data_IF_776264439243
#
_entry.id   IF_776264439243
#
_cell.length_a   1.000
_cell.length_b   1.000
_cell.length_c   1.000
_cell.angle_alpha   90.00
_cell.angle_beta   90.00
_cell.angle_gamma   90.00
#
_symmetry.space_group_name_H-M   'P 1'
#
loop_
_entity.id
_entity.type
_entity.pdbx_description
1 polymer ?
#
# COMPACT_ATOMS: atom_id res chain seq x y z
N UNK A 1 -6.94 -6.18 31.71
CA UNK A 1 -5.77 -5.26 31.73
C UNK A 1 -4.73 -6.20 31.60
N UNK A 2 -3.63 -6.82 30.81
CA UNK A 2 -2.59 -7.18 30.34
C UNK A 2 -1.78 -6.63 31.60
N UNK A 3 -0.84 -7.97 31.80
CA UNK A 3 0.02 -8.05 32.60
C UNK A 3 1.51 -8.00 32.31
N UNK A 4 2.39 -6.47 32.62
CA UNK A 4 3.27 -6.51 32.29
C UNK A 4 4.26 -6.67 33.42
N UNK A 5 5.01 -7.64 33.03
CA UNK A 5 6.35 -8.52 33.28
C UNK A 5 7.73 -7.43 32.99
N UNK A 6 8.90 -7.41 33.91
CA UNK A 6 10.51 -7.60 33.69
C UNK A 6 11.13 -8.15 33.46
N UNK A 7 11.37 -8.83 32.56
CA UNK A 7 11.97 -9.79 31.72
C UNK A 7 13.42 -9.80 31.35
N UNK A 8 14.19 -10.79 31.21
CA UNK A 8 15.97 -10.88 30.83
C UNK A 8 16.14 -9.89 29.47
N UNK A 9 16.18 -8.62 29.08
CA UNK A 9 16.51 -8.24 27.69
C UNK A 9 15.05 -7.15 27.61
N UNK A 10 14.32 -7.02 28.75
CA UNK A 10 13.50 -5.78 28.60
C UNK A 10 11.72 -5.70 29.47
N UNK A 11 10.78 -5.33 28.72
CA UNK A 11 9.39 -5.25 29.33
C UNK A 11 8.93 -6.48 28.37
N UNK A 12 8.02 -6.87 29.13
CA UNK A 12 7.03 -8.04 28.29
C UNK A 12 5.42 -7.78 28.66
N UNK A 13 4.42 -7.35 27.55
CA UNK A 13 3.03 -7.34 28.09
C UNK A 13 2.41 -8.74 27.75
N UNK A 14 1.71 -9.48 28.61
CA UNK A 14 0.64 -10.37 28.33
C UNK A 14 -0.76 -10.05 28.10
N UNK A 15 -1.24 -10.00 27.14
CA UNK A 15 -3.27 -9.61 27.07
C UNK A 15 -2.68 -7.68 26.36
N UNK A 16 -3.66 -7.27 26.73
CA UNK A 16 -4.19 -6.11 26.19
C UNK A 16 -3.44 -4.77 27.40
N UNK A 17 -3.05 -3.65 26.58
CA UNK A 17 -2.40 -2.38 27.60
C UNK A 17 -3.07 -1.22 26.29
N UNK A 18 -2.80 -0.27 26.82
CA UNK A 18 -3.07 1.35 26.48
C UNK A 18 -1.57 1.75 26.50
N UNK A 19 -1.60 3.05 25.53
CA UNK A 19 -0.37 3.70 25.33
C UNK A 19 -0.91 5.20 25.21
N UNK A 20 -1.58 6.08 26.86
CA UNK A 20 -2.13 7.09 26.73
C UNK A 20 -1.62 8.32 25.64
N UNK A 21 -0.12 8.11 25.50
CA UNK A 21 0.17 9.30 24.90
C UNK A 21 1.35 8.52 23.73
N UNK A 22 2.63 8.94 23.47
CA UNK A 22 3.31 8.32 22.01
C UNK A 22 4.47 7.19 22.93
N UNK A 23 3.52 6.28 21.64
CA UNK A 23 4.54 5.25 21.24
C UNK A 23 6.27 5.43 20.75
N UNK A 24 7.20 5.43 21.79
CA UNK A 24 8.48 5.41 20.93
C UNK A 24 9.15 4.17 20.81
N UNK A 25 9.30 3.65 19.51
CA UNK A 25 9.99 2.65 19.62
C UNK A 25 10.81 2.46 18.02
N UNK A 26 11.92 1.97 18.48
CA UNK A 26 12.99 1.74 16.94
C UNK A 26 12.30 1.10 16.23
N UNK A 27 11.78 -0.36 16.41
CA UNK A 27 10.98 -1.42 15.99
C UNK A 27 10.17 -1.88 16.26
N UNK A 28 8.79 -2.03 15.72
CA UNK A 28 7.81 -2.65 15.68
C UNK A 28 7.42 -4.01 15.11
N UNK A 29 7.50 -5.19 15.39
CA UNK A 29 7.15 -6.36 14.95
C UNK A 29 6.33 -7.67 15.71
N UNK A 30 5.70 -8.53 14.90
CA UNK A 30 4.73 -9.25 15.71
C UNK A 30 5.63 -10.57 15.84
N UNK A 31 5.33 -11.72 16.35
CA UNK A 31 5.88 -12.68 16.77
C UNK A 31 5.90 -13.50 15.62
N UNK A 32 7.26 -14.50 15.73
CA UNK A 32 7.15 -15.44 14.42
C UNK A 32 6.10 -15.86 14.00
N UNK A 33 6.05 -15.64 12.68
CA UNK A 33 4.58 -16.65 11.74
C UNK A 33 2.99 -15.42 12.33
N UNK A 34 3.21 -14.82 12.67
CA UNK A 34 2.37 -13.84 13.13
C UNK A 34 2.06 -12.41 12.41
N UNK A 35 0.41 -11.83 11.87
CA UNK A 35 0.97 -10.77 11.47
C UNK A 35 1.07 -9.95 12.22
N UNK A 36 1.34 -8.23 12.07
CA UNK A 36 0.80 -7.40 12.64
C UNK A 36 -0.06 -6.24 12.19
N UNK A 37 -1.06 -6.39 13.12
CA UNK A 37 -2.66 -6.23 12.95
C UNK A 37 -2.76 -4.89 13.38
N UNK A 38 -3.48 -3.20 12.72
CA UNK A 38 -3.39 -1.95 13.10
C UNK A 38 -5.10 -1.93 12.70
N UNK A 39 -5.84 -1.95 13.83
CA UNK A 39 -7.48 -1.95 13.77
C UNK A 39 -7.70 -0.55 14.38
N UNK A 40 -8.51 0.06 13.98
CA UNK A 40 -8.64 1.38 14.38
C UNK A 40 -10.46 1.76 14.04
N UNK A 41 -11.29 2.51 14.92
CA UNK A 41 -12.82 2.86 14.78
C UNK A 41 -12.13 4.18 13.78
N UNK A 42 -11.37 4.55 13.42
CA UNK A 42 -11.20 5.77 12.55
C UNK A 42 -10.02 5.57 11.76
N UNK A 43 -9.45 6.56 11.49
CA UNK A 43 -9.07 6.86 9.94
C UNK A 43 -7.46 6.02 10.98
N UNK A 44 -6.39 5.35 9.44
CA UNK A 44 -5.02 5.09 9.65
C UNK A 44 -4.25 5.78 8.91
N UNK A 45 -3.18 6.30 9.93
CA UNK A 45 -2.27 7.51 8.58
C UNK A 45 -0.69 6.54 9.11
N UNK A 46 -0.23 6.35 8.06
CA UNK A 46 1.84 5.50 8.35
C UNK A 46 1.99 6.94 7.32
N UNK A 47 2.85 7.96 7.78
CA UNK A 47 3.85 8.37 7.52
C UNK A 47 5.41 8.30 7.58
N UNK A 48 6.21 8.31 6.98
CA UNK A 48 7.69 8.76 6.97
C UNK A 48 8.21 9.91 6.89
N UNK A 49 9.37 9.97 7.16
CA UNK A 49 9.89 11.65 7.77
C UNK A 49 11.03 11.55 6.92
N UNK A 50 11.97 12.32 6.14
CA UNK A 50 13.14 13.06 5.58
C UNK A 50 14.11 12.88 7.16
N UNK A 51 15.15 13.33 6.56
CA UNK A 51 16.55 13.46 7.23
C UNK A 51 16.07 14.97 8.44
N UNK A 52 15.28 15.81 7.43
CA UNK A 52 15.21 17.10 8.45
C UNK A 52 13.52 16.93 8.87
N UNK A 53 12.93 15.86 9.51
CA UNK A 53 11.94 15.76 10.13
C UNK A 53 10.33 16.10 8.99
N UNK A 54 10.83 16.14 8.03
CA UNK A 54 9.70 16.97 7.32
C UNK A 54 8.80 15.23 6.87
N UNK A 55 7.54 15.41 6.86
CA UNK A 55 6.95 14.30 5.90
C UNK A 55 7.30 14.12 4.72
N UNK A 56 7.77 13.21 4.29
CA UNK A 56 8.29 12.83 2.80
C UNK A 56 7.38 11.77 2.08
N UNK A 57 6.52 10.63 2.78
CA UNK A 57 5.15 9.96 2.13
C UNK A 57 4.39 9.67 3.24
N UNK A 58 3.08 9.31 2.96
CA UNK A 58 1.91 8.83 3.47
C UNK A 58 0.69 8.18 3.26
N UNK A 59 0.68 6.89 3.85
CA UNK A 59 -0.81 6.27 3.59
C UNK A 59 -1.88 6.21 4.37
N UNK A 60 -3.03 6.89 4.09
CA UNK A 60 -4.24 7.24 4.84
C UNK A 60 -5.44 6.18 4.30
N UNK A 61 -5.53 5.25 5.21
CA UNK A 61 -7.11 4.71 5.58
C UNK A 61 -7.96 5.37 6.03
N UNK A 62 -9.34 5.91 5.43
CA UNK A 62 -9.90 6.45 5.88
C UNK A 62 -11.57 5.38 5.90
N UNK A 63 -12.41 5.92 6.25
CA UNK A 63 -13.24 5.40 6.01
C UNK A 63 -14.19 4.36 5.09
N UNK A 64 -13.62 4.94 3.68
CA UNK A 64 -13.94 4.84 2.59
C UNK A 64 -13.36 5.07 1.56
N UNK A 65 -12.15 5.54 1.75
CA UNK A 65 -10.91 6.24 0.80
C UNK A 65 -9.47 5.29 1.46
N UNK A 66 -8.76 5.36 0.07
CA UNK A 66 -7.35 5.01 0.42
C UNK A 66 -6.65 6.02 -0.41
N UNK A 67 -5.42 6.84 0.27
CA UNK A 67 -5.09 7.75 -0.33
C UNK A 67 -3.05 7.07 -0.09
N UNK A 68 -2.42 7.37 -0.93
CA UNK A 68 -1.24 7.65 -0.82
C UNK A 68 -0.13 8.82 -1.62
N UNK A 69 0.69 9.60 -0.48
CA UNK A 69 1.33 10.72 -1.49
C UNK A 69 2.62 9.92 -1.10
N UNK A 70 3.16 9.48 -2.45
CA UNK A 70 5.03 8.89 -2.94
C UNK A 70 5.35 9.32 -4.14
N UNK A 71 6.74 9.66 -4.19
CA UNK A 71 7.06 10.30 -5.46
C UNK A 71 7.31 8.77 -6.61
N UNK A 72 7.13 7.40 -5.86
CA UNK A 72 7.22 6.36 -6.88
C UNK A 72 6.59 5.66 -6.05
N UNK A 73 5.01 4.61 -6.67
CA UNK A 73 4.67 4.25 -6.32
C UNK A 73 4.66 2.55 -6.68
N UNK A 74 4.63 1.32 -6.19
CA UNK A 74 4.93 -0.02 -6.50
C UNK A 74 4.18 -0.98 -5.98
N UNK A 75 3.13 -1.87 -6.99
CA UNK A 75 3.04 -3.06 -6.86
C UNK A 75 3.88 -4.38 -7.38
N UNK A 76 4.04 -4.90 -6.52
CA UNK A 76 4.99 -6.05 -6.72
C UNK A 76 4.00 -7.49 -6.94
N UNK A 77 4.58 -8.36 -7.48
CA UNK A 77 4.39 -10.01 -7.30
C UNK A 77 4.75 -10.77 -6.70
N UNK A 78 4.56 -12.09 -6.13
CA UNK A 78 5.32 -12.94 -5.43
C UNK A 78 6.92 -12.96 -5.77
N UNK A 79 7.18 -12.64 -6.87
CA UNK A 79 8.53 -12.92 -7.23
C UNK A 79 9.38 -11.62 -7.43
N UNK A 80 8.99 -9.98 -6.97
CA UNK A 80 9.24 -9.18 -6.87
C UNK A 80 9.14 -8.03 -7.98
N UNK A 81 8.55 -8.53 -8.93
CA UNK A 81 8.15 -7.67 -10.27
C UNK A 81 7.43 -7.22 -10.44
N UNK A 82 8.02 -5.81 -10.77
CA UNK A 82 6.58 -4.75 -10.98
C UNK A 82 5.31 -5.25 -11.57
N UNK A 83 4.01 -4.82 -11.19
CA UNK A 83 2.59 -5.42 -11.24
C UNK A 83 2.25 -4.26 -11.69
N UNK A 84 2.16 -3.24 -11.22
CA UNK A 84 2.31 -1.46 -11.62
C UNK A 84 2.94 -0.80 -10.97
N UNK A 85 3.62 0.57 -11.54
CA UNK A 85 4.46 1.36 -11.25
C UNK A 85 3.71 2.83 -11.57
N UNK A 86 3.60 3.77 -10.48
CA UNK A 86 3.36 4.65 -11.01
C UNK A 86 4.17 5.97 -10.59
N UNK A 87 4.34 7.08 -11.09
CA UNK A 87 5.02 8.39 -10.63
C UNK A 87 4.74 9.30 -11.11
N UNK A 88 5.47 10.59 -11.17
CA UNK A 88 4.87 11.61 -11.92
C UNK A 88 4.48 11.87 -13.36
N UNK A 89 5.35 10.82 -14.11
CA UNK A 89 5.74 11.22 -15.25
C UNK A 89 4.59 10.00 -16.15
N UNK A 90 4.94 8.78 -15.17
CA UNK A 90 4.02 8.05 -16.42
C UNK A 90 3.53 7.00 -15.11
N UNK A 91 2.52 5.97 -15.68
CA UNK A 91 2.12 4.34 -15.17
C UNK A 91 2.57 3.29 -16.09
N UNK A 92 3.29 2.63 -15.33
CA UNK A 92 3.22 1.33 -16.21
C UNK A 92 2.18 0.27 -15.24
N UNK A 93 1.87 -0.64 -16.24
CA UNK A 93 1.03 -1.83 -16.22
C UNK A 93 1.92 -3.18 -16.47
N UNK A 94 2.30 -4.15 -15.84
CA UNK A 94 3.40 -5.09 -15.77
C UNK A 94 2.43 -6.48 -16.05
N UNK A 95 1.05 -6.50 -16.16
CA UNK A 95 0.28 -7.35 -16.27
C UNK A 95 0.39 -8.20 -17.11
N UNK A 96 0.18 -9.15 -18.04
CA UNK A 96 -0.10 -9.82 -18.94
C UNK A 96 -1.37 -9.46 -19.73
N UNK A 97 -2.50 -9.32 -18.70
CA UNK A 97 -4.06 -8.90 -18.99
C UNK A 97 -4.05 -7.84 -18.13
N UNK A 98 -4.50 -6.56 -18.97
CA UNK A 98 -5.33 -5.28 -18.57
C UNK A 98 -6.94 -5.24 -19.25
N UNK A 99 -7.70 -5.58 -18.48
CA UNK A 99 -8.93 -5.32 -18.70
C UNK A 99 -9.83 -4.43 -17.95
N UNK A 100 -10.75 -3.83 -19.20
CA UNK A 100 -11.26 -2.25 -18.58
C UNK A 100 -13.14 -2.34 -18.58
N UNK A 101 -13.35 -2.55 -17.41
CA UNK A 101 -14.57 -3.04 -17.45
C UNK A 101 -15.77 -1.92 -17.42
N UNK A 102 -15.45 -0.58 -16.67
CA UNK A 102 -16.31 0.44 -17.08
C UNK A 102 -17.34 0.88 -18.28
N UNK A 103 -18.52 0.93 -17.84
CA UNK A 103 -19.34 1.15 -19.07
C UNK A 103 -18.73 1.88 -20.46
N UNK A 104 -18.20 3.11 -20.45
CA UNK A 104 -17.73 3.79 -20.85
C UNK A 104 -16.16 3.60 -21.15
N UNK A 105 -15.68 2.25 -21.28
CA UNK A 105 -14.70 1.74 -21.85
C UNK A 105 -13.52 2.53 -20.94
N UNK A 106 -12.48 2.84 -22.06
CA UNK A 106 -11.53 3.39 -22.27
C UNK A 106 -11.18 4.43 -23.12
N UNK A 107 -10.72 5.95 -22.39
CA UNK A 107 -10.70 6.99 -23.29
C UNK A 107 -9.26 7.66 -23.35
N UNK A 108 -8.58 7.72 -24.50
CA UNK A 108 -7.06 7.77 -25.01
C UNK A 108 -7.23 9.44 -26.14
N UNK A 109 -6.75 10.59 -25.61
CA UNK A 109 -6.55 11.76 -26.16
C UNK A 109 -5.75 11.72 -27.53
N UNK A 110 -4.94 10.81 -27.53
CA UNK A 110 -4.10 10.47 -28.54
C UNK A 110 -3.57 8.98 -28.77
N UNK A 111 -2.65 9.51 -29.66
CA UNK A 111 -2.22 7.78 -30.50
C UNK A 111 -2.34 6.87 -29.85
N UNK A 112 -2.63 5.46 -29.58
CA UNK A 112 -2.24 4.83 -29.07
C UNK A 112 -1.35 3.68 -30.09
N UNK A 113 0.02 3.12 -29.16
CA UNK A 113 0.73 2.28 -30.08
C UNK A 113 0.81 1.01 -29.02
N UNK A 114 0.18 -0.11 -30.13
CA UNK A 114 0.27 -1.08 -29.89
C UNK A 114 1.29 -2.28 -30.78
N UNK A 115 1.73 -3.61 -30.05
CA UNK A 115 2.08 -4.46 -30.89
C UNK A 115 1.20 -5.02 -32.26
N UNK A 116 -0.13 -5.29 -31.62
CA UNK A 116 -1.34 -6.75 -32.46
C UNK A 116 -2.08 -6.06 -32.11
N UNK A 117 -3.36 -6.05 -32.86
CA UNK A 117 -4.44 -5.42 -32.44
C UNK A 117 -5.67 -6.69 -33.21
N UNK A 118 -6.58 -7.27 -32.13
CA UNK A 118 -7.11 -8.61 -32.73
C UNK A 118 -8.81 -8.45 -32.14
N UNK A 119 -9.43 -8.19 -33.16
CA UNK A 119 -11.45 -8.45 -32.88
C UNK A 119 -11.44 -10.49 -32.68
N UNK A 120 -12.55 -10.28 -32.17
CA UNK A 120 -12.91 -11.73 -32.07
C UNK A 120 -13.53 -12.30 -33.20
N UNK A 121 -13.46 -13.61 -33.67
CA UNK A 121 -13.90 -13.99 -34.46
C UNK A 121 -14.88 -13.21 -35.34
N UNK A 122 -15.11 -12.85 -36.20
CA UNK A 122 -16.67 -12.54 -36.98
C UNK A 122 -16.93 -10.80 -36.71
N UNK A 123 -15.88 -10.31 -36.07
CA UNK A 123 -16.07 -8.89 -35.51
C UNK A 123 -15.05 -7.69 -36.66
N UNK A 124 -15.71 -6.59 -36.84
CA UNK A 124 -14.57 -5.92 -37.49
C UNK A 124 -13.40 -5.01 -36.30
N UNK A 125 -12.56 -4.43 -36.71
CA UNK A 125 -11.74 -3.17 -35.83
C UNK A 125 -11.98 -2.26 -35.93
#
# INVERSE_FOLDING_TARGET
MGQLEIVPGGLRLKGNAFVLENLIASQIRSRRGEPIIVESSRNITLKSRNKNGYPSSWIHLGLDNFECLANNFRILDDRGQPVFVADRDQITVGADTLKVTGEGGSCFSGSIQTKLVRAESGHDL
#
